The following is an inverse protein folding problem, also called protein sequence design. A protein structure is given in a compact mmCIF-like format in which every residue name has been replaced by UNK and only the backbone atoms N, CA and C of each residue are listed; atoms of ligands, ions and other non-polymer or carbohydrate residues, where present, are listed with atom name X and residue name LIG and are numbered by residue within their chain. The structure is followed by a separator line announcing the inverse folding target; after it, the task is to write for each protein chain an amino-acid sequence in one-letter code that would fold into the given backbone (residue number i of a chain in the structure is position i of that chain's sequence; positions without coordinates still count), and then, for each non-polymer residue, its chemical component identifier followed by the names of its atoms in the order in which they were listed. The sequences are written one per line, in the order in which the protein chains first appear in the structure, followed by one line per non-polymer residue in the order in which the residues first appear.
data_IF_418127496741
#
_entry.id   IF_418127496741
#
_cell.length_a   1.000
_cell.length_b   1.000
_cell.length_c   1.000
_cell.angle_alpha   90.00
_cell.angle_beta   90.00
_cell.angle_gamma   90.00
#
_symmetry.space_group_name_H-M   'P 1'
#
loop_
_entity.id
_entity.type
_entity.pdbx_description
1 polymer ?
#
# COMPACT_ATOMS: atom_id res chain seq x y z
N UNK A 1 -8.12 8.28 21.37
CA UNK A 1 -7.97 7.59 22.48
C UNK A 1 -6.50 6.88 22.40
N UNK A 2 -5.41 7.19 21.72
CA UNK A 2 -4.20 6.79 21.69
C UNK A 2 -3.30 6.00 22.52
N UNK A 3 -3.74 6.34 23.99
CA UNK A 3 -2.77 6.15 25.43
C UNK A 3 -2.83 4.76 25.28
N UNK A 4 -3.73 4.05 25.15
CA UNK A 4 -4.13 2.62 25.87
C UNK A 4 -3.29 1.47 25.10
N UNK A 5 -2.63 2.07 24.05
CA UNK A 5 -2.55 0.93 23.28
C UNK A 5 -0.76 1.05 23.39
N UNK A 6 0.09 2.73 23.51
CA UNK A 6 1.04 2.54 24.31
C UNK A 6 1.43 2.45 25.33
N UNK A 7 0.93 1.91 26.34
CA UNK A 7 0.45 1.80 27.91
C UNK A 7 0.46 0.18 28.00
N UNK A 8 0.22 -0.73 26.91
CA UNK A 8 0.05 -1.78 27.36
C UNK A 8 0.95 -2.26 26.71
N UNK A 9 2.03 -1.56 25.35
CA UNK A 9 3.44 -2.22 24.68
C UNK A 9 4.29 -2.29 26.17
N UNK A 10 4.38 -0.54 26.41
CA UNK A 10 5.60 -0.83 27.26
C UNK A 10 5.16 -1.53 28.39
N UNK A 11 4.41 -1.91 28.95
CA UNK A 11 4.32 -2.56 29.89
C UNK A 11 4.58 -4.31 29.50
N UNK A 12 4.02 -4.78 28.45
CA UNK A 12 4.42 -6.06 27.63
C UNK A 12 5.81 -6.17 27.98
N UNK A 13 6.39 -5.10 27.15
CA UNK A 13 7.61 -5.25 26.80
C UNK A 13 8.72 -5.08 28.59
N UNK A 14 8.21 -4.25 29.36
CA UNK A 14 9.06 -4.53 30.58
C UNK A 14 8.95 -5.68 31.33
N UNK A 15 7.77 -6.66 31.11
CA UNK A 15 7.73 -8.11 31.33
C UNK A 15 7.91 -9.28 30.63
N UNK A 16 8.83 -8.82 29.31
CA UNK A 16 10.06 -9.54 28.63
C UNK A 16 8.94 -10.14 27.24
N UNK A 17 7.80 -9.96 27.06
CA UNK A 17 7.06 -9.94 25.83
C UNK A 17 8.45 -9.54 24.67
N UNK A 18 8.12 -10.58 23.71
CA UNK A 18 9.25 -10.50 22.67
C UNK A 18 8.22 -9.69 21.54
N UNK A 19 8.75 -9.06 20.91
CA UNK A 19 8.33 -8.26 19.72
C UNK A 19 9.10 -8.79 18.49
N UNK A 20 8.52 -8.64 17.25
CA UNK A 20 9.18 -8.49 15.75
C UNK A 20 8.85 -7.16 14.83
N UNK A 21 9.39 -7.90 13.56
CA UNK A 21 8.61 -6.52 12.50
C UNK A 21 7.17 -6.38 12.40
N UNK A 22 6.10 -7.27 12.73
CA UNK A 22 4.60 -6.97 13.08
C UNK A 22 4.19 -5.99 13.92
N UNK A 23 5.11 -5.99 14.90
CA UNK A 23 4.72 -5.02 15.67
C UNK A 23 4.62 -3.12 15.20
N UNK A 24 5.61 -3.24 14.58
CA UNK A 24 6.03 -2.02 13.85
C UNK A 24 4.62 -2.01 12.52
N UNK A 25 4.54 -3.20 12.20
CA UNK A 25 3.84 -2.65 11.02
C UNK A 25 2.01 -2.71 11.65
N UNK A 26 1.83 -3.45 13.10
CA UNK A 26 0.35 -2.89 13.17
C UNK A 26 0.33 -1.50 13.52
N UNK A 27 1.45 -1.04 14.61
CA UNK A 27 1.30 0.25 14.62
C UNK A 27 1.17 1.11 13.53
N UNK A 28 1.53 0.86 12.45
CA UNK A 28 1.61 1.63 11.29
C UNK A 28 0.35 1.24 10.66
N UNK A 29 -0.48 0.15 10.44
CA UNK A 29 -1.62 -0.21 9.86
C UNK A 29 -2.74 0.66 10.78
N UNK A 30 -2.26 0.87 11.94
CA UNK A 30 -3.60 1.42 12.74
C UNK A 30 -3.14 2.82 13.12
N UNK A 31 -2.64 3.53 12.35
CA UNK A 31 -2.15 4.81 12.36
C UNK A 31 -1.80 4.92 13.89
N UNK A 32 -1.08 4.54 14.53
CA UNK A 32 -0.59 4.98 15.81
C UNK A 32 0.77 5.11 15.36
N UNK A 33 0.92 6.44 15.48
CA UNK A 33 2.33 7.21 15.13
C UNK A 33 2.90 6.92 16.64
N UNK A 34 2.84 7.60 17.79
CA UNK A 34 3.27 7.14 18.82
C UNK A 34 4.05 5.95 19.54
N UNK A 35 3.06 4.63 19.16
CA UNK A 35 3.38 3.52 19.66
C UNK A 35 4.54 3.06 18.24
N UNK A 36 4.48 3.25 17.34
CA UNK A 36 5.47 3.15 16.37
C UNK A 36 6.88 4.01 16.85
N UNK A 37 7.05 5.07 17.26
CA UNK A 37 8.00 6.28 17.38
C UNK A 37 8.68 5.60 18.58
N UNK A 38 7.79 5.30 19.99
CA UNK A 38 8.78 4.38 21.08
C UNK A 38 8.66 3.07 20.49
N UNK A 39 8.19 2.37 19.62
CA UNK A 39 8.90 0.76 19.37
C UNK A 39 10.34 1.07 18.95
N UNK A 40 10.39 1.97 18.13
CA UNK A 40 11.34 2.33 17.22
C UNK A 40 12.37 2.83 18.07
N UNK A 41 12.08 3.75 18.93
CA UNK A 41 13.19 4.22 19.71
C UNK A 41 13.78 3.18 20.65
N UNK A 42 13.20 2.03 20.91
CA UNK A 42 13.62 0.99 21.72
C UNK A 42 13.91 -0.55 21.06
N UNK A 43 14.89 -0.13 19.81
CA UNK A 43 14.88 -1.27 19.10
C UNK A 43 13.78 -2.46 18.36
N UNK A 44 12.58 -2.19 18.16
CA UNK A 44 11.54 -2.91 17.47
C UNK A 44 12.33 -2.88 15.88
N UNK A 45 12.16 -3.54 15.44
CA UNK A 45 12.74 -3.78 13.97
C UNK A 45 11.36 -3.71 13.27
N UNK A 46 11.82 -3.26 11.94
CA UNK A 46 10.67 -2.69 10.79
C UNK A 46 11.16 -3.18 9.23
N UNK A 47 10.54 -3.32 8.57
CA UNK A 47 10.77 -3.41 7.57
C UNK A 47 9.76 -2.73 6.01
N UNK A 48 9.78 -3.33 4.91
CA UNK A 48 9.08 -2.38 4.04
C UNK A 48 7.35 -2.89 4.18
N UNK A 49 6.70 -3.59 4.93
CA UNK A 49 5.46 -4.38 5.47
C UNK A 49 5.03 -3.22 6.07
N UNK A 50 6.16 -2.47 7.24
CA UNK A 50 5.59 -1.33 7.52
C UNK A 50 5.15 -0.06 6.78
N UNK A 51 5.91 0.10 5.91
CA UNK A 51 5.74 1.79 5.05
C UNK A 51 4.33 0.92 4.37
N UNK A 52 4.56 -0.47 3.77
CA UNK A 52 3.30 -1.31 2.89
C UNK A 52 2.09 -1.13 3.83
N UNK A 53 1.62 -1.38 5.07
CA UNK A 53 0.60 -1.16 6.46
C UNK A 53 0.63 0.48 6.48
N UNK A 54 1.01 1.86 5.98
CA UNK A 54 0.87 2.54 6.61
C UNK A 54 -0.22 3.58 5.07
N UNK A 55 0.77 2.79 4.27
CA UNK A 55 -0.23 3.17 3.05
C UNK A 55 -1.58 2.30 2.99
N UNK A 56 -1.58 1.20 2.92
CA UNK A 56 -2.91 0.10 2.89
C UNK A 56 -3.76 0.87 3.85
N UNK A 57 -3.27 1.45 4.99
CA UNK A 57 -4.24 2.23 6.13
C UNK A 57 -4.89 3.54 5.67
N UNK A 58 -3.83 3.85 4.75
CA UNK A 58 -4.10 5.80 3.99
C UNK A 58 -3.25 6.39 5.43
N UNK A 59 -2.39 6.25 6.40
CA UNK A 59 -1.97 6.94 7.09
C UNK A 59 -0.75 7.76 6.95
N UNK A 60 -0.92 8.78 6.60
CA UNK A 60 -0.07 9.51 5.85
C UNK A 60 1.37 10.43 6.95
N UNK A 61 0.83 10.58 7.97
CA UNK A 61 2.03 11.32 8.73
C UNK A 61 2.66 9.80 8.79
N UNK A 62 2.05 8.81 9.42
CA UNK A 62 3.08 7.71 9.60
C UNK A 62 3.75 7.38 8.30
N UNK A 63 3.19 7.18 7.27
CA UNK A 63 4.29 6.86 6.57
C UNK A 63 5.40 8.29 6.34
N UNK A 64 4.77 9.45 6.26
CA UNK A 64 6.17 10.27 6.31
C UNK A 64 7.26 10.21 7.49
N UNK A 65 6.68 9.94 8.16
CA UNK A 65 7.90 9.48 9.67
C UNK A 65 8.73 8.10 9.49
N UNK A 66 8.50 6.96 8.74
CA UNK A 66 8.33 6.12 8.69
C UNK A 66 9.53 6.63 7.56
N UNK A 67 9.27 6.59 6.49
CA UNK A 67 10.24 7.33 5.79
C UNK A 67 11.48 8.12 5.92
N UNK A 68 11.32 9.08 6.44
CA UNK A 68 12.01 10.47 6.91
C UNK A 68 12.85 9.40 7.85
N UNK A 69 12.86 8.25 8.56
CA UNK A 69 13.68 7.62 9.35
C UNK A 69 14.55 6.31 8.90
N UNK A 70 14.27 6.26 7.77
CA UNK A 70 14.74 5.28 6.54
C UNK A 70 14.00 3.99 6.94
N UNK A 71 12.50 3.47 7.01
CA UNK A 71 11.99 2.75 6.95
C UNK A 71 12.12 2.56 5.50
N UNK A 72 12.33 1.17 5.07
CA UNK A 72 12.09 0.70 3.18
C UNK A 72 10.92 0.58 3.09
N UNK A 73 11.06 0.87 1.51
CA UNK A 73 9.79 0.42 0.47
C UNK A 73 10.50 0.12 -0.83
N UNK A 74 9.30 -0.56 -0.90
CA UNK A 74 9.51 -1.47 -2.82
C UNK A 74 8.62 -1.16 -3.36
N UNK A 75 8.08 -1.94 -4.34
CA UNK A 75 6.68 -2.36 -5.09
C UNK A 75 5.55 -2.72 -4.93
N UNK A 76 6.07 -3.30 -3.92
CA UNK A 76 4.59 -4.10 -2.91
C UNK A 76 4.31 -2.49 -1.99
N UNK A 77 4.83 -1.59 -1.55
CA UNK A 77 4.11 -0.55 -1.17
C UNK A 77 3.45 -0.07 -1.80
N UNK A 78 3.94 0.17 -3.30
CA UNK A 78 2.39 0.99 -3.95
C UNK A 78 1.49 0.30 -4.09
N UNK A 79 1.63 -1.08 -4.26
CA UNK A 79 0.48 -1.98 -4.70
C UNK A 79 -0.81 -2.12 -3.41
N UNK A 80 -0.07 -1.48 -2.21
CA UNK A 80 -1.10 -1.69 -0.92
C UNK A 80 -1.67 -0.53 -0.69
N UNK A 81 -0.86 1.13 -1.66
CA UNK A 81 -1.99 2.08 -1.82
C UNK A 81 -3.11 1.68 -2.14
N UNK A 82 -3.04 1.01 -3.32
CA UNK A 82 -4.24 0.68 -4.27
C UNK A 82 -5.12 -0.09 -3.69
N UNK A 83 -4.90 -1.29 -3.12
CA UNK A 83 -5.76 -2.05 -2.17
C UNK A 83 -6.53 -0.95 -1.30
N UNK A 84 -5.86 -0.23 -0.46
CA UNK A 84 -6.50 0.75 0.51
C UNK A 84 -7.02 1.59 -0.28
N UNK A 85 -7.27 2.04 -1.72
CA UNK A 85 -7.52 3.25 -2.27
C UNK A 85 -7.41 4.62 -1.95
N UNK A 86 -6.23 5.08 -1.66
CA UNK A 86 -5.61 5.88 -1.22
C UNK A 86 -4.92 6.93 -1.51
N UNK A 87 -5.76 7.63 -2.84
CA UNK A 87 -4.79 7.99 -3.83
C UNK A 87 -3.42 9.41 -3.48
N UNK A 88 -4.33 10.23 -2.68
CA UNK A 88 -3.23 11.27 -1.97
C UNK A 88 -1.43 10.51 -1.95
N UNK A 89 -2.12 9.79 -1.06
CA UNK A 89 -1.04 8.63 -0.73
C UNK A 89 0.05 8.13 -0.97
N UNK A 90 -0.54 7.26 -2.50
CA UNK A 90 -0.18 7.04 -3.55
C UNK A 90 0.96 7.90 -4.20
N UNK A 91 0.26 9.07 -4.79
CA UNK A 91 0.90 10.38 -4.96
C UNK A 91 1.98 10.71 -4.51
N UNK A 92 2.21 10.89 -3.11
CA UNK A 92 2.95 11.46 -2.23
C UNK A 92 4.21 10.23 -2.49
N UNK A 93 4.06 9.00 -2.58
CA UNK A 93 4.88 8.34 -2.45
C UNK A 93 5.98 8.17 -3.58
N UNK A 94 5.14 8.02 -4.89
CA UNK A 94 5.62 8.36 -6.47
C UNK A 94 6.25 9.63 -6.31
N UNK A 95 5.99 10.28 -5.78
CA UNK A 95 6.61 11.86 -5.83
C UNK A 95 8.57 12.00 -4.78
N UNK A 96 8.21 10.38 -4.17
CA UNK A 96 9.15 10.61 -3.06
C UNK A 96 10.04 8.81 -3.46
N UNK A 97 9.98 8.59 -4.71
CA UNK A 97 10.59 7.65 -5.61
C UNK A 97 10.31 5.97 -4.96
N UNK A 98 9.19 6.50 -4.18
CA UNK A 98 8.57 4.77 -4.18
C UNK A 98 8.10 4.13 -5.56
N UNK A 99 8.85 2.66 -6.02
CA UNK A 99 8.93 2.28 -7.00
C UNK A 99 7.37 1.61 -7.27
N UNK A 100 7.00 1.58 -8.42
CA UNK A 100 5.83 0.57 -8.83
C UNK A 100 6.36 -0.17 -10.14
N UNK A 101 5.35 -1.24 -10.49
CA UNK A 101 5.74 -2.00 -11.50
C UNK A 101 4.03 -2.57 -11.99
N UNK A 102 3.92 -3.55 -13.19
CA UNK A 102 2.28 -3.59 -13.38
C UNK A 102 1.48 -4.72 -12.77
N UNK A 103 1.81 -4.63 -11.19
CA UNK A 103 1.14 -5.54 -10.06
C UNK A 103 0.40 -3.78 -9.58
N UNK A 104 0.60 -2.85 -9.90
CA UNK A 104 0.47 -1.80 -9.44
C UNK A 104 -0.91 -1.21 -9.86
N UNK A 105 -0.89 -1.33 -11.23
CA UNK A 105 -2.15 -1.15 -12.46
C UNK A 105 -3.05 -2.41 -12.16
N UNK A 106 -2.71 -3.70 -11.86
CA UNK A 106 -3.31 -4.53 -12.27
C UNK A 106 -4.24 -4.63 -10.19
N UNK A 107 -3.87 -4.31 -9.65
CA UNK A 107 -4.55 -4.49 -7.98
C UNK A 107 -5.57 -3.12 -8.24
N UNK A 108 -5.14 -1.84 -8.65
CA UNK A 108 -5.69 -1.40 -9.24
C UNK A 108 -7.15 -1.55 -9.47
N UNK A 109 -7.19 -1.91 -11.16
CA UNK A 109 -8.04 -2.59 -11.55
C UNK A 109 -8.86 -3.92 -11.11
N UNK A 110 -8.42 -4.81 -10.25
CA UNK A 110 -9.04 -5.16 -9.13
C UNK A 110 -10.08 -5.06 -8.32
N UNK A 111 -9.48 -3.92 -7.67
CA UNK A 111 -9.95 -3.56 -6.51
C UNK A 111 -11.42 -2.29 -7.17
N UNK A 112 -11.42 -2.07 -8.70
CA UNK A 112 -12.51 -1.08 -9.08
C UNK A 112 -11.95 0.44 -8.58
N UNK A 113 -10.74 0.49 -8.36
CA UNK A 113 -10.24 1.87 -7.91
C UNK A 113 -9.71 2.96 -9.24
N UNK A 114 -10.61 3.03 -10.20
CA UNK A 114 -10.96 3.54 -11.69
C UNK A 114 -9.66 4.95 -11.55
N UNK A 115 -10.04 5.60 -10.66
CA UNK A 115 -9.71 6.89 -10.53
C UNK A 115 -7.57 6.77 -9.86
N UNK A 116 -7.42 5.99 -9.34
CA UNK A 116 -6.05 5.36 -9.14
C UNK A 116 -5.47 4.92 -10.53
N UNK A 117 -6.08 4.22 -10.71
CA UNK A 117 -5.92 3.21 -12.13
C UNK A 117 -5.24 4.53 -13.74
N UNK A 118 -6.34 5.41 -13.68
CA UNK A 118 -6.32 6.48 -14.74
C UNK A 118 -4.99 7.10 -14.35
N UNK A 119 -5.07 7.41 -12.99
CA UNK A 119 -3.64 8.54 -12.57
C UNK A 119 -2.88 7.60 -12.84
N UNK A 120 -2.39 6.26 -12.19
CA UNK A 120 -1.22 5.83 -12.15
C UNK A 120 -1.08 5.38 -13.82
N UNK A 121 -1.50 5.12 -14.95
CA UNK A 121 -1.41 5.34 -16.35
C UNK A 121 -0.63 6.62 -16.73
N UNK A 122 -1.32 7.19 -16.41
CA UNK A 122 -1.12 8.61 -16.84
C UNK A 122 0.17 9.23 -16.31
N UNK A 123 0.97 8.57 -15.26
CA UNK A 123 2.03 9.00 -14.75
C UNK A 123 3.18 7.46 -15.14
N UNK A 124 2.64 7.35 -16.34
CA UNK A 124 3.71 6.18 -16.89
C UNK A 124 4.03 4.96 -16.07
N UNK A 125 2.87 4.40 -15.16
CA UNK A 125 2.59 2.67 -14.70
C UNK A 125 2.46 2.13 -15.87
N UNK A 126 3.66 0.77 -15.75
CA UNK A 126 3.11 -0.18 -16.40
C UNK A 126 1.84 -0.85 -16.49
N UNK A 127 1.68 -1.32 -17.33
CA UNK A 127 0.08 -2.50 -17.77
C UNK A 127 0.64 -3.65 -18.38
N UNK A 128 -0.25 -4.77 -18.40
CA UNK A 128 0.06 -5.44 -19.42
C UNK A 128 -1.80 -7.00 -18.98
N UNK A 129 -1.74 -7.59 -19.55
CA UNK A 129 -2.76 -8.48 -19.68
C UNK A 129 -3.52 -9.14 -18.56
N UNK A 130 -2.45 -8.68 -17.35
CA UNK A 130 -2.55 -9.12 -15.85
C UNK A 130 -4.00 -8.10 -15.30
N UNK A 131 -3.67 -6.76 -16.08
CA UNK A 131 -4.47 -5.75 -15.65
C UNK A 131 -6.06 -5.86 -15.88
N UNK A 132 -6.38 -6.46 -17.21
CA UNK A 132 -7.59 -6.64 -17.78
C UNK A 132 -8.06 -8.17 -17.69
N UNK A 133 -7.03 -9.01 -17.24
CA UNK A 133 -7.49 -10.25 -16.50
C UNK A 133 -8.49 -9.78 -14.61
N UNK A 134 -7.52 -9.30 -14.15
CA UNK A 134 -7.39 -8.59 -12.52
C UNK A 134 -8.83 -7.79 -13.19
N UNK A 135 -9.11 -6.88 -13.70
CA UNK A 135 -10.46 -6.14 -13.81
C UNK A 135 -11.99 -6.99 -13.86
N UNK A 136 -11.64 -7.93 -15.01
CA UNK A 136 -12.15 -9.32 -15.17
C UNK A 136 -12.90 -9.90 -13.84
N UNK A 137 -12.33 -10.20 -13.52
CA UNK A 137 -12.06 -11.16 -12.07
C UNK A 137 -12.65 -10.16 -10.77
N UNK A 138 -12.31 -9.27 -11.04
CA UNK A 138 -12.88 -8.33 -9.83
C UNK A 138 -14.50 -7.94 -10.57
N UNK A 139 -14.58 -8.22 -11.47
CA UNK A 139 -16.48 -7.85 -11.65
C UNK A 139 -16.65 -6.74 -12.16
N UNK A 140 -15.74 -5.66 -12.06
CA UNK A 140 -15.28 -3.64 -12.60
C UNK A 140 -15.25 -3.94 -14.32
N UNK A 141 -16.48 -4.00 -14.37
CA UNK A 141 -16.32 -4.23 -16.19
C UNK A 141 -15.99 -2.17 -17.11
N UNK A 142 -16.70 -1.43 -16.28
CA UNK A 142 -16.08 -0.29 -16.97
C UNK A 142 -15.01 0.21 -16.77
N UNK A 143 -13.85 -0.45 -15.83
CA UNK A 143 -12.71 -1.08 -15.52
C UNK A 143 -11.94 -1.47 -17.07
N UNK A 144 -12.48 -2.52 -17.13
CA UNK A 144 -11.79 -3.19 -18.09
C UNK A 144 -12.16 -2.44 -19.90
N UNK A 145 -13.43 -2.29 -19.52
CA UNK A 145 -13.60 -1.32 -21.34
C UNK A 145 -12.44 -0.20 -21.13
N UNK A 146 -12.89 0.70 -20.29
CA UNK A 146 -11.62 1.46 -20.22
C UNK A 146 -9.91 0.76 -20.39
N UNK A 147 -9.42 0.16 -20.31
CA UNK A 147 -8.37 -0.64 -20.13
C UNK A 147 -8.14 -1.12 -21.61
N UNK A 148 -9.25 -1.44 -21.73
CA UNK A 148 -9.06 -2.31 -23.60
C UNK A 148 -9.46 -0.85 -24.32
N UNK A 149 -10.00 -0.14 -24.29
CA UNK A 149 -10.01 1.12 -24.87
C UNK A 149 -8.31 2.28 -25.31
N UNK A 150 -7.93 2.07 -24.05
CA UNK A 150 -6.41 2.89 -23.72
C UNK A 150 -5.06 1.87 -24.07
N UNK A 151 -5.61 0.53 -24.93
CA UNK A 151 -4.32 -0.10 -25.70
C UNK A 151 -4.13 -1.43 -24.50
N UNK A 152 -4.35 -1.13 -22.96
CA UNK A 152 -4.30 -2.42 -22.26
C UNK A 152 -4.12 -3.75 -22.84
N UNK A 153 -2.60 -4.52 -22.97
CA UNK A 153 -3.32 -5.77 -23.36
C UNK A 153 -3.92 -6.58 -22.74
N UNK A 154 -4.54 -7.71 -23.63
CA UNK A 154 -5.78 -8.62 -23.18
C UNK A 154 -5.43 -10.50 -23.75
N UNK A 155 -5.31 -11.02 -22.77
CA UNK A 155 -5.72 -12.57 -23.47
C UNK A 155 -6.66 -13.53 -23.79
N UNK A 156 -7.36 -14.28 -24.10
CA UNK A 156 -7.79 -15.12 -24.16
C UNK A 156 -9.20 -14.93 -23.21
N UNK A 157 -9.12 -14.80 -22.43
CA UNK A 157 -9.95 -14.62 -21.43
C UNK A 157 -10.85 -13.96 -20.97
N UNK A 158 -9.77 -12.82 -20.89
CA UNK A 158 -10.41 -11.23 -21.47
C UNK A 158 -11.00 -10.77 -22.82
N UNK A 159 -10.93 -11.82 -24.16
CA UNK A 159 -11.36 -11.80 -25.10
C UNK A 159 -12.37 -11.68 -25.29
N UNK A 160 -13.75 -12.68 -24.84
CA UNK A 160 -14.83 -13.31 -24.84
C UNK A 160 -15.52 -12.40 -24.93
N UNK A 161 -16.89 -12.24 -25.72
CA UNK A 161 -18.19 -11.39 -25.64
C UNK A 161 -19.11 -11.32 -24.26
#
# INVERSE_FOLDING_TARGET
MTGGHLEVLQWARANGCPWDEETCKYAAEGGHLEVLQWARANGCPWNEFTTSAALYGGHFEVLQWARANGCPWNEFTTSAALYGGHLEVLQWARANGCPWDDRTCANAAKCGHFEMLQWARANGCPWNEFTTSAALYGGHFEVLQWARAHGCPWNEFTTAP
#
